data_IF_990741614593
#
_entry.id   IF_990741614593
#
_cell.length_a   1.000
_cell.length_b   1.000
_cell.length_c   1.000
_cell.angle_alpha   90.00
_cell.angle_beta   90.00
_cell.angle_gamma   90.00
#
_symmetry.space_group_name_H-M   'P 1'
#
loop_
_entity.id
_entity.type
_entity.pdbx_description
1 polymer ?
#
# COMPACT_ATOMS: atom_id res chain seq x y z
N UNK A 1 -4.58 -20.71 5.03
CA UNK A 1 -4.21 -19.93 4.19
C UNK A 1 -4.95 -18.72 5.19
N UNK A 2 -3.48 -17.73 4.66
CA UNK A 2 -3.22 -16.29 5.41
C UNK A 2 -4.63 -15.32 4.59
N UNK A 3 -5.67 -15.24 5.47
CA UNK A 3 -6.60 -14.01 4.76
C UNK A 3 -6.47 -12.33 5.37
N UNK A 4 -6.62 -11.64 4.91
CA UNK A 4 -6.03 -10.23 5.16
C UNK A 4 -7.64 -9.36 4.78
N UNK A 5 -7.79 -8.92 6.17
CA UNK A 5 -9.33 -8.09 6.02
C UNK A 5 -8.92 -6.56 6.73
N UNK A 6 -9.67 -5.45 6.55
CA UNK A 6 -9.83 -4.12 7.26
C UNK A 6 -10.87 -4.39 8.30
N UNK A 7 -10.24 -3.44 9.05
CA UNK A 7 -10.53 -3.44 10.53
C UNK A 7 -10.50 -2.18 11.16
N UNK A 8 -11.04 -0.88 11.07
CA UNK A 8 -11.15 0.40 12.20
C UNK A 8 -9.79 0.65 11.70
N UNK A 9 -9.45 1.01 10.90
CA UNK A 9 -8.06 1.50 10.36
C UNK A 9 -7.03 0.62 10.47
N UNK A 10 -6.56 -0.84 11.08
CA UNK A 10 -5.72 -1.59 10.88
C UNK A 10 -6.48 -2.77 10.01
N UNK A 11 -5.63 -3.41 9.53
CA UNK A 11 -5.31 -5.26 8.77
C UNK A 11 -5.43 -5.86 9.60
N UNK A 12 -6.66 -7.16 9.82
CA UNK A 12 -6.60 -8.35 10.62
C UNK A 12 -5.68 -9.59 9.50
N UNK A 13 -4.55 -10.27 10.22
CA UNK A 13 -3.72 -11.40 9.54
C UNK A 13 -4.60 -12.84 9.98
N UNK A 14 -5.13 -13.44 9.66
CA UNK A 14 -5.71 -14.34 10.17
C UNK A 14 -5.48 -15.21 9.30
N UNK A 15 -3.98 -16.13 9.82
CA UNK A 15 -3.57 -17.12 9.52
C UNK A 15 -3.99 -19.10 9.76
N UNK A 16 -4.50 -18.70 10.20
CA UNK A 16 -5.77 -20.12 10.46
C UNK A 16 -5.30 -20.68 11.81
N UNK A 17 -4.05 -21.64 11.48
CA UNK A 17 -3.13 -22.22 12.13
C UNK A 17 -1.70 -22.04 12.00
N UNK A 18 -1.23 -21.15 11.32
CA UNK A 18 -0.36 -21.48 10.98
C UNK A 18 0.55 -20.16 11.50
N UNK A 19 1.48 -19.89 12.04
CA UNK A 19 2.37 -18.67 12.59
C UNK A 19 2.25 -17.55 11.11
N UNK A 20 2.89 -16.09 11.55
CA UNK A 20 3.15 -15.22 10.66
C UNK A 20 4.39 -15.90 9.89
N UNK A 21 3.93 -15.47 8.34
CA UNK A 21 5.22 -15.31 7.59
C UNK A 21 6.18 -14.93 8.45
N UNK A 22 7.26 -15.08 7.46
CA UNK A 22 8.83 -14.55 8.28
C UNK A 22 8.48 -13.18 7.35
N UNK A 23 9.18 -11.90 8.12
CA UNK A 23 9.62 -10.87 7.62
C UNK A 23 8.07 -9.94 7.58
N UNK A 24 7.17 -10.42 7.97
CA UNK A 24 5.98 -9.88 8.23
C UNK A 24 5.42 -9.05 10.05
N UNK A 25 6.61 -9.65 10.67
CA UNK A 25 6.58 -9.45 11.89
C UNK A 25 7.00 -7.46 12.14
N UNK A 26 7.97 -7.11 11.16
CA UNK A 26 7.96 -5.71 11.12
C UNK A 26 6.75 -5.11 11.03
N UNK A 27 5.35 -5.26 10.74
CA UNK A 27 4.35 -4.47 10.44
C UNK A 27 3.26 -5.17 10.95
N UNK A 28 3.42 -6.50 12.01
CA UNK A 28 2.47 -6.54 12.19
C UNK A 28 2.44 -7.25 13.82
N UNK A 29 1.99 -7.26 14.70
CA UNK A 29 1.78 -7.58 16.25
C UNK A 29 0.28 -8.75 16.31
N UNK A 30 0.62 -9.84 17.01
CA UNK A 30 -0.21 -10.28 17.73
C UNK A 30 -1.36 -9.56 19.00
N UNK A 31 -2.97 -9.85 18.44
CA UNK A 31 -3.64 -8.90 19.55
C UNK A 31 -4.35 -9.76 19.80
N UNK A 32 -3.87 -10.24 20.91
CA UNK A 32 -4.76 -11.63 22.12
C UNK A 32 -6.42 -10.98 21.96
N UNK A 33 -6.98 -9.85 22.28
CA UNK A 33 -8.60 -10.08 21.99
C UNK A 33 -8.93 -10.06 21.23
N UNK A 34 -8.26 -10.21 19.75
CA UNK A 34 -8.92 -10.58 18.49
C UNK A 34 -8.07 -12.18 17.84
N UNK A 35 -7.66 -12.44 18.85
CA UNK A 35 -6.90 -13.36 18.57
C UNK A 35 -5.75 -14.18 17.28
N UNK A 36 -5.63 -12.73 16.82
CA UNK A 36 -4.71 -13.00 15.06
C UNK A 36 -3.77 -11.36 15.26
N UNK A 37 -3.30 -11.50 13.97
CA UNK A 37 -2.07 -10.87 13.63
C UNK A 37 -3.06 -9.55 13.80
N UNK A 38 -2.24 -8.59 13.98
CA UNK A 38 -2.58 -6.88 13.47
C UNK A 38 -1.39 -6.09 13.03
N UNK A 39 -1.70 -5.21 11.95
CA UNK A 39 -1.07 -4.04 11.30
C UNK A 39 -1.85 -2.64 11.37
N UNK A 40 -1.23 -1.76 11.61
CA UNK A 40 -1.78 0.01 10.74
C UNK A 40 -2.30 -0.44 9.22
N UNK A 41 -3.13 0.14 8.67
CA UNK A 41 -3.80 -0.25 7.82
C UNK A 41 -3.03 0.93 6.45
N UNK A 42 -2.13 1.37 6.94
CA UNK A 42 -1.14 2.30 6.12
C UNK A 42 0.16 0.88 5.46
N UNK A 43 0.33 -0.03 6.32
CA UNK A 43 1.38 -1.08 5.53
C UNK A 43 0.42 -1.82 5.26
N UNK A 44 -1.09 -1.64 4.38
CA UNK A 44 -1.33 -2.72 3.37
C UNK A 44 -0.62 -2.90 2.03
N UNK A 45 -0.16 -1.66 1.63
CA UNK A 45 0.67 -1.97 0.16
C UNK A 45 2.02 -2.51 0.67
N UNK A 46 2.80 -2.62 2.01
CA UNK A 46 4.10 -3.42 1.83
C UNK A 46 3.74 -5.30 2.21
N UNK A 47 2.95 -5.18 3.03
CA UNK A 47 2.69 -6.91 3.33
C UNK A 47 1.89 -7.37 1.98
N UNK A 48 0.77 -6.92 1.17
CA UNK A 48 0.71 -7.55 0.43
C UNK A 48 1.67 -7.55 -1.24
N UNK A 49 2.39 -6.46 -0.93
CA UNK A 49 3.39 -6.64 -1.88
C UNK A 49 4.45 -7.35 -1.66
N UNK A 50 5.00 -7.49 -0.38
CA UNK A 50 5.67 -8.76 0.20
C UNK A 50 5.15 -10.39 -0.26
N UNK A 51 4.04 -10.74 0.15
CA UNK A 51 3.55 -11.94 -0.15
C UNK A 51 3.14 -12.33 -1.28
N UNK A 52 2.88 -11.40 -2.32
CA UNK A 52 3.01 -11.32 -4.03
C UNK A 52 4.08 -12.01 -4.14
N UNK A 53 5.50 -10.74 -3.68
CA UNK A 53 6.74 -11.19 -4.57
C UNK A 53 7.72 -12.51 -3.84
N UNK A 54 6.96 -13.23 -2.43
CA UNK A 54 7.22 -14.22 -1.98
C UNK A 54 6.00 -15.12 -2.38
N UNK A 55 5.47 -15.40 -3.64
CA UNK A 55 4.57 -16.25 -3.90
C UNK A 55 3.61 -17.02 -2.80
N UNK A 56 3.64 -16.43 -2.14
CA UNK A 56 3.13 -16.73 -0.80
C UNK A 56 1.61 -16.33 -0.68
N UNK A 57 0.63 -18.09 -0.54
CA UNK A 57 -1.10 -17.86 -0.95
C UNK A 57 -1.23 -17.38 0.43
N UNK A 58 -2.33 -15.69 -0.30
CA UNK A 58 -3.36 -15.13 0.57
C UNK A 58 -4.51 -14.69 -0.01
N UNK A 59 -5.54 -14.70 0.87
CA UNK A 59 -6.97 -14.18 0.34
C UNK A 59 -7.10 -12.66 1.24
N UNK A 60 -7.23 -11.63 -0.29
CA UNK A 60 -7.22 -10.29 0.08
C UNK A 60 -8.59 -9.56 0.30
N UNK A 61 -8.98 -9.57 1.65
CA UNK A 61 -9.98 -8.99 1.75
C UNK A 61 -10.52 -7.58 1.89
N UNK A 62 -9.06 -7.13 2.74
CA UNK A 62 -8.97 -5.97 2.50
C UNK A 62 -9.24 -4.69 1.11
N UNK A 63 -8.76 -5.42 0.32
CA UNK A 63 -9.06 -5.03 -0.88
C UNK A 63 -10.90 -4.73 -1.86
N UNK A 64 -11.21 -4.01 -0.72
CA UNK A 64 -12.04 -3.10 -1.10
C UNK A 64 -12.60 -1.65 -1.76
N UNK A 65 -11.32 -1.37 -2.67
CA UNK A 65 -11.46 -0.37 -3.26
C UNK A 65 -11.72 -0.63 -4.95
N UNK A 66 -12.82 0.70 -5.49
CA UNK A 66 -12.96 0.21 -6.94
C UNK A 66 -12.01 0.33 -7.62
N UNK A 67 -11.37 -0.29 -8.79
CA UNK A 67 -10.84 0.08 -9.95
C UNK A 67 -11.46 0.79 -10.57
N UNK A 68 -10.69 2.01 -11.13
CA UNK A 68 -10.81 3.03 -11.94
C UNK A 68 -10.40 2.96 -13.72
N UNK A 69 -11.15 2.87 -14.57
CA UNK A 69 -10.77 3.65 -15.59
C UNK A 69 -10.75 4.72 -15.90
N UNK A 70 -9.65 5.19 -15.78
CA UNK A 70 -9.92 6.69 -15.74
C UNK A 70 -8.80 7.13 -17.21
N UNK A 71 -9.43 8.29 -18.40
CA UNK A 71 -8.86 9.66 -19.01
C UNK A 71 -8.60 10.77 -18.76
N UNK A 72 -7.46 10.54 -18.79
CA UNK A 72 -7.11 12.84 -18.62
C UNK A 72 -7.93 13.08 -19.39
N UNK A 73 -8.76 13.97 -19.33
CA UNK A 73 -9.99 14.72 -19.57
C UNK A 73 -9.27 16.16 -20.46
N UNK A 74 -8.20 16.56 -20.18
CA UNK A 74 -7.52 17.65 -20.60
C UNK A 74 -5.77 17.17 -20.32
N UNK A 75 -5.19 16.46 -21.56
CA UNK A 75 -3.85 16.32 -20.75
C UNK A 75 -2.92 17.09 -21.38
N UNK A 76 -2.15 17.51 -20.44
CA UNK A 76 -1.37 18.84 -20.48
C UNK A 76 0.13 18.49 -20.37
N UNK A 77 1.10 18.83 -21.21
CA UNK A 77 2.47 18.40 -20.83
C UNK A 77 3.09 18.71 -19.59
N UNK A 78 3.82 18.16 -19.16
CA UNK A 78 4.28 18.34 -17.53
C UNK A 78 5.56 19.60 -18.30
N UNK A 79 6.04 19.98 -17.31
CA UNK A 79 7.15 20.99 -17.00
C UNK A 79 7.93 20.61 -17.21
N UNK A 80 9.16 20.69 -17.35
CA UNK A 80 10.64 19.71 -17.19
C UNK A 80 11.19 19.45 -15.35
N UNK A 81 11.09 20.43 -14.67
CA UNK A 81 11.29 19.93 -13.08
C UNK A 81 9.72 18.94 -12.56
N UNK A 82 8.49 18.75 -13.13
CA UNK A 82 7.80 18.49 -12.90
C UNK A 82 7.54 17.03 -13.13
N UNK A 83 8.20 16.69 -14.59
CA UNK A 83 8.70 15.57 -15.12
C UNK A 83 9.58 14.99 -14.40
N UNK A 84 10.89 15.76 -13.91
CA UNK A 84 11.57 14.94 -12.89
C UNK A 84 11.05 14.67 -11.59
N UNK A 85 10.43 15.52 -11.11
CA UNK A 85 9.80 15.36 -9.72
C UNK A 85 9.08 13.96 -9.98
N UNK A 86 8.49 13.69 -10.79
CA UNK A 86 7.44 12.20 -11.29
C UNK A 86 8.07 11.24 -10.78
N UNK A 87 9.59 11.17 -11.96
CA UNK A 87 10.27 10.19 -12.10
C UNK A 87 10.87 9.85 -10.52
N UNK A 88 11.86 11.11 -10.15
CA UNK A 88 12.32 10.63 -8.92
C UNK A 88 11.16 9.92 -7.95
N UNK A 89 10.29 10.19 -7.73
CA UNK A 89 9.39 9.94 -7.27
C UNK A 89 8.67 8.01 -7.50
N UNK A 90 8.60 8.08 -8.63
CA UNK A 90 8.62 6.81 -9.30
C UNK A 90 9.61 5.62 -8.93
N UNK A 91 10.68 5.90 -8.73
CA UNK A 91 12.18 5.90 -9.02
C UNK A 91 12.08 5.01 -7.21
N UNK A 92 11.78 5.67 -6.37
CA UNK A 92 11.68 5.63 -4.94
C UNK A 92 10.85 4.64 -4.56
N UNK A 93 9.81 3.89 -5.35
CA UNK A 93 8.91 3.01 -4.96
C UNK A 93 7.48 3.70 -4.93
N UNK A 94 7.36 5.22 -5.53
CA UNK A 94 5.61 5.59 -5.42
C UNK A 94 5.42 6.02 -3.55
N UNK A 95 6.27 5.99 -3.03
CA UNK A 95 6.08 6.65 -1.85
C UNK A 95 6.86 7.65 -1.09
N UNK A 96 6.49 8.56 -0.59
CA UNK A 96 7.48 9.59 -0.73
C UNK A 96 7.06 11.05 -1.01
N UNK A 97 7.48 12.29 -0.37
CA UNK A 97 7.47 13.74 -0.48
C UNK A 97 8.13 14.22 -1.75
N UNK A 98 7.35 15.44 -2.83
CA UNK A 98 7.55 15.85 -3.60
C UNK A 98 7.43 17.43 -3.04
N UNK A 99 8.64 18.36 -2.96
CA UNK A 99 8.27 19.89 -2.66
C UNK A 99 8.18 20.74 -4.00
N UNK A 100 7.92 21.37 -4.36
CA UNK A 100 7.14 22.67 -5.37
C UNK A 100 6.78 24.01 -4.49
N UNK A 101 7.44 25.38 -4.81
CA UNK A 101 7.19 26.27 -4.58
C UNK A 101 5.53 26.73 -4.77
N UNK A 102 4.83 27.16 -3.98
CA UNK A 102 3.78 27.62 -4.42
C UNK A 102 3.40 28.41 -6.00
N UNK A 103 2.55 27.84 -6.22
CA UNK A 103 2.52 28.52 -7.71
C UNK A 103 3.14 27.37 -9.12
N UNK A 104 4.03 26.95 -8.59
CA UNK A 104 4.45 25.61 -9.39
C UNK A 104 3.71 24.49 -10.07
N UNK A 105 2.44 24.67 -10.16
CA UNK A 105 1.77 23.57 -10.49
C UNK A 105 2.25 22.12 -9.89
N UNK A 106 1.65 22.16 -8.59
CA UNK A 106 1.88 20.62 -7.51
C UNK A 106 0.49 19.75 -8.52
N UNK A 107 -0.63 20.31 -8.33
CA UNK A 107 -1.90 19.71 -9.03
C UNK A 107 -1.59 19.54 -10.63
N UNK A 108 -0.77 19.87 -11.27
CA UNK A 108 -0.80 19.74 -12.69
C UNK A 108 -0.49 18.00 -12.86
#
# INVERSE_FOLDING_TARGET
MLTISFQHGTLLLETGKETLPPGLETYCRYDERSSCYRSEALFYAPIITYLYRQQIPYRDQARAYQELSLTLHDPRPPRSYQLEALQSWRQVGRRGVVVLPTGTGKSF
#
